data_IF_825004669789
#
_entry.id   IF_825004669789
#
_cell.length_a   1.000
_cell.length_b   1.000
_cell.length_c   1.000
_cell.angle_alpha   90.00
_cell.angle_beta   90.00
_cell.angle_gamma   90.00
#
_symmetry.space_group_name_H-M   'P 1'
#
loop_
_entity.id
_entity.type
_entity.pdbx_description
1 polymer ?
#
# COMPACT_ATOMS: atom_id res chain seq x y z
N UNK A 1 16.19 -25.25 5.05
CA UNK A 1 16.80 -24.64 3.55
C UNK A 1 18.07 -25.20 3.43
N UNK A 2 18.69 -25.77 2.25
CA UNK A 2 19.73 -25.97 2.25
C UNK A 2 20.87 -24.62 2.35
N UNK A 3 22.02 -24.16 2.86
CA UNK A 3 22.69 -23.27 2.63
C UNK A 3 23.38 -23.11 1.06
N UNK A 4 23.32 -21.94 0.75
CA UNK A 4 24.41 -21.53 -1.12
C UNK A 4 25.50 -22.63 -0.86
N UNK A 5 25.85 -23.05 0.39
CA UNK A 5 27.61 -23.63 0.51
C UNK A 5 26.95 -25.02 0.51
N UNK A 6 25.81 -25.61 1.28
CA UNK A 6 25.62 -27.01 1.15
C UNK A 6 24.61 -27.09 -0.26
N UNK A 7 24.24 -26.10 -1.23
CA UNK A 7 23.51 -26.68 -2.67
C UNK A 7 25.22 -26.93 -3.25
N UNK A 8 26.19 -26.40 -3.32
CA UNK A 8 27.34 -26.40 -3.57
C UNK A 8 28.13 -28.17 -3.93
N UNK A 9 27.78 -28.41 -2.68
CA UNK A 9 28.43 -29.42 -1.99
C UNK A 9 27.48 -30.76 -2.71
N UNK A 10 26.58 -30.33 -2.19
CA UNK A 10 25.41 -31.74 -3.02
C UNK A 10 25.42 -31.48 -4.75
N UNK A 11 25.90 -30.40 -5.11
CA UNK A 11 25.77 -30.76 -6.65
C UNK A 11 26.97 -31.21 -7.26
N UNK A 12 28.61 -31.10 -5.87
CA UNK A 12 29.65 -31.80 -6.32
C UNK A 12 29.20 -32.91 -6.51
N UNK A 13 29.17 -33.28 -5.34
CA UNK A 13 28.32 -34.61 -4.96
C UNK A 13 27.24 -35.77 -6.04
N UNK A 14 26.24 -35.17 -6.43
CA UNK A 14 25.96 -35.47 -7.40
C UNK A 14 26.87 -36.14 -8.74
N UNK A 15 27.79 -35.12 -9.04
CA UNK A 15 28.01 -35.48 -10.29
C UNK A 15 29.19 -36.63 -10.14
N UNK A 16 29.96 -36.63 -9.00
CA UNK A 16 30.77 -37.89 -8.43
C UNK A 16 29.39 -39.42 -9.15
N UNK A 17 28.27 -39.46 -7.98
CA UNK A 17 27.73 -40.42 -7.64
C UNK A 17 26.41 -40.44 -9.00
N UNK A 18 26.62 -39.99 -10.24
CA UNK A 18 26.57 -40.28 -11.29
C UNK A 18 27.39 -41.17 -12.02
N UNK A 19 29.29 -40.52 -11.95
CA UNK A 19 29.59 -41.39 -12.49
C UNK A 19 30.43 -42.58 -11.80
N UNK A 20 30.05 -42.64 -10.83
CA UNK A 20 30.48 -43.94 -9.82
C UNK A 20 29.12 -44.86 -9.92
N UNK A 21 27.81 -44.37 -11.00
CA UNK A 21 26.90 -45.60 -11.27
C UNK A 21 25.61 -45.40 -10.18
N UNK A 22 25.70 -44.27 -9.44
CA UNK A 22 24.73 -44.23 -8.23
C UNK A 22 23.21 -43.66 -9.16
N UNK A 23 22.14 -44.22 -9.04
CA UNK A 23 20.61 -43.85 -9.45
C UNK A 23 20.32 -42.37 -9.25
N UNK A 24 20.76 -41.27 -9.35
CA UNK A 24 19.86 -39.78 -8.85
C UNK A 24 19.00 -39.48 -9.36
N UNK A 25 18.17 -40.30 -10.15
CA UNK A 25 16.45 -40.38 -10.53
C UNK A 25 15.77 -39.68 -8.87
N UNK A 26 16.01 -40.95 -7.95
CA UNK A 26 15.02 -40.85 -6.79
C UNK A 26 15.59 -38.97 -5.80
N UNK A 27 16.89 -38.79 -6.08
CA UNK A 27 17.08 -37.60 -5.63
C UNK A 27 16.77 -35.99 -6.39
N UNK A 28 16.80 -36.13 -8.20
CA UNK A 28 16.05 -35.00 -8.40
C UNK A 28 14.53 -35.06 -8.43
N UNK A 29 13.66 -36.46 -7.75
CA UNK A 29 12.51 -36.53 -7.71
C UNK A 29 11.92 -35.63 -6.22
N UNK A 30 12.89 -36.06 -5.62
CA UNK A 30 13.08 -34.91 -4.22
C UNK A 30 13.08 -33.72 -4.50
N UNK A 31 13.56 -33.45 -5.31
CA UNK A 31 14.05 -31.76 -5.73
C UNK A 31 12.58 -31.12 -6.36
N UNK A 32 11.92 -30.86 -5.07
CA UNK A 32 10.53 -30.22 -5.47
C UNK A 32 10.68 -28.72 -6.37
N UNK A 33 9.82 -28.20 -7.41
CA UNK A 33 10.13 -27.89 -8.43
C UNK A 33 9.65 -25.97 -7.17
N UNK A 34 10.70 -25.16 -7.90
CA UNK A 34 10.79 -23.78 -7.28
C UNK A 34 9.67 -23.40 -6.54
N UNK A 35 8.66 -23.21 -5.86
CA UNK A 35 7.78 -22.13 -5.78
C UNK A 35 7.37 -20.73 -6.69
N UNK A 36 8.40 -20.55 -7.36
CA UNK A 36 8.21 -19.57 -8.40
C UNK A 36 8.56 -19.43 -9.56
N UNK A 37 8.96 -20.87 -9.89
CA UNK A 37 8.36 -21.84 -11.19
C UNK A 37 7.91 -21.23 -11.91
N UNK A 38 6.31 -20.83 -11.95
CA UNK A 38 5.05 -20.69 -12.76
C UNK A 38 4.73 -19.13 -12.63
N UNK A 39 5.25 -18.50 -11.99
CA UNK A 39 4.93 -17.20 -11.35
C UNK A 39 5.06 -16.43 -12.72
N UNK A 40 4.53 -15.39 -12.54
CA UNK A 40 4.74 -13.70 -13.33
C UNK A 40 5.90 -13.24 -12.11
N UNK A 41 6.97 -12.85 -12.79
CA UNK A 41 7.92 -11.63 -11.58
C UNK A 41 7.08 -10.09 -12.44
N UNK A 42 7.37 -9.42 -11.28
CA UNK A 42 7.11 -7.82 -11.78
C UNK A 42 7.62 -7.13 -10.34
N UNK A 43 8.40 -6.41 -11.20
CA UNK A 43 9.42 -5.67 -10.20
C UNK A 43 8.27 -4.03 -9.81
N UNK A 44 9.40 -3.71 -8.76
CA UNK A 44 8.26 -2.80 -7.63
C UNK A 44 9.46 -2.24 -6.57
N UNK A 45 8.94 -1.19 -5.87
CA UNK A 45 9.97 -0.55 -5.07
C UNK A 45 8.86 -0.72 -3.40
N UNK A 46 9.80 -1.33 -2.54
CA UNK A 46 9.09 -1.13 -1.07
C UNK A 46 8.91 0.06 -0.74
N UNK A 47 7.37 -0.39 0.19
CA UNK A 47 6.39 0.72 0.35
C UNK A 47 6.89 1.43 1.65
N UNK A 48 7.85 0.72 2.23
CA UNK A 48 7.97 1.50 3.84
C UNK A 48 8.72 2.74 4.08
N UNK A 49 10.11 2.65 3.53
CA UNK A 49 10.89 3.81 4.05
C UNK A 49 11.70 4.40 2.95
N UNK A 50 12.46 5.77 3.19
CA UNK A 50 12.53 6.26 2.23
C UNK A 50 14.14 5.58 0.82
N UNK A 51 14.20 4.09 1.83
CA UNK A 51 15.45 3.80 1.00
C UNK A 51 14.89 3.35 0.08
N UNK A 52 13.70 3.15 -0.42
CA UNK A 52 12.96 2.34 -1.84
C UNK A 52 14.00 1.08 -2.20
N UNK A 53 13.94 0.02 -1.41
CA UNK A 53 14.67 -0.76 -1.79
C UNK A 53 13.59 -1.46 -3.15
N UNK A 54 14.35 -1.81 -4.05
CA UNK A 54 13.48 -3.00 -5.32
C UNK A 54 13.20 -4.29 -4.93
N UNK A 55 12.07 -4.50 -4.81
CA UNK A 55 11.63 -6.04 -5.00
C UNK A 55 10.93 -6.37 -6.08
N UNK A 56 11.15 -7.61 -5.98
CA UNK A 56 10.73 -8.67 -7.25
C UNK A 56 9.15 -9.01 -6.30
N UNK A 57 7.67 -9.02 -7.29
CA UNK A 57 6.86 -9.78 -6.55
C UNK A 57 6.75 -10.88 -7.80
N UNK A 58 6.62 -11.75 -7.29
CA UNK A 58 6.00 -13.19 -8.14
C UNK A 58 4.74 -13.56 -7.40
N UNK A 59 4.10 -13.63 -8.70
CA UNK A 59 2.16 -13.61 -9.09
C UNK A 59 2.01 -14.61 -9.81
N UNK A 60 1.09 -15.70 -8.73
CA UNK A 60 0.59 -16.95 -9.80
C UNK A 60 -0.24 -16.51 -11.16
N UNK A 61 -0.09 -16.64 -12.05
CA UNK A 61 -1.12 -16.38 -13.13
C UNK A 61 -0.56 -15.97 -14.34
N UNK A 62 -0.58 -16.32 -15.80
CA UNK A 62 0.27 -15.93 -16.92
C UNK A 62 -0.03 -14.68 -17.61
N UNK A 63 -0.93 -13.97 -16.25
CA UNK A 63 -1.69 -12.64 -16.75
C UNK A 63 -2.95 -12.64 -17.80
N UNK A 64 -3.38 -13.70 -17.92
CA UNK A 64 -4.51 -13.70 -18.71
C UNK A 64 -5.75 -13.57 -17.84
N UNK A 65 -6.34 -12.65 -18.90
CA UNK A 65 -7.46 -11.97 -17.85
C UNK A 65 -8.54 -13.27 -17.54
N UNK A 66 -8.58 -14.27 -17.90
CA UNK A 66 -9.45 -15.38 -16.83
C UNK A 66 -9.24 -15.70 -15.23
N UNK A 67 -7.82 -15.09 -14.72
CA UNK A 67 -7.15 -15.63 -14.24
C UNK A 67 -7.18 -14.30 -13.38
N UNK A 68 -7.56 -14.57 -11.72
CA UNK A 68 -7.35 -13.76 -10.58
C UNK A 68 -5.78 -13.85 -10.08
N UNK A 69 -5.15 -12.97 -10.48
CA UNK A 69 -3.65 -12.66 -9.80
C UNK A 69 -3.28 -12.91 -8.77
N UNK A 70 -2.88 -13.80 -8.02
CA UNK A 70 -2.09 -14.29 -6.46
C UNK A 70 -1.17 -13.83 -6.45
N UNK A 71 -0.62 -12.94 -5.27
CA UNK A 71 1.08 -12.97 -4.94
C UNK A 71 1.06 -13.92 -4.11
N UNK A 72 2.52 -14.48 -4.36
CA UNK A 72 2.90 -16.04 -3.63
C UNK A 72 4.18 -15.51 -3.09
N UNK A 73 5.00 -14.72 -3.24
CA UNK A 73 5.93 -13.87 -2.99
C UNK A 73 6.25 -13.34 -3.35
N UNK A 74 7.28 -12.48 -2.63
CA UNK A 74 7.93 -11.43 -2.68
C UNK A 74 9.51 -11.45 -2.12
N UNK A 75 10.99 -10.80 -2.89
CA UNK A 75 11.66 -10.96 -2.05
C UNK A 75 12.30 -9.70 -2.68
N UNK A 76 14.31 -9.39 -2.73
CA UNK A 76 14.58 -8.46 -2.89
C UNK A 76 15.35 -8.44 -4.43
N UNK A 77 15.40 -7.17 -5.05
CA UNK A 77 15.48 -7.28 -6.54
C UNK A 77 17.66 -7.30 -6.51
N UNK A 78 18.13 -8.09 -6.99
CA UNK A 78 19.44 -8.24 -7.00
C UNK A 78 19.91 -7.47 -8.17
N UNK A 79 19.36 -6.97 -9.17
CA UNK A 79 19.95 -5.82 -10.33
C UNK A 79 19.78 -4.48 -9.49
N UNK A 80 18.83 -3.95 -8.13
CA UNK A 80 18.77 -2.95 -7.75
C UNK A 80 19.89 -2.00 -7.12
N UNK A 81 20.37 -1.24 -7.55
CA UNK A 81 21.93 -0.67 -7.05
C UNK A 81 21.51 -0.08 -5.73
N UNK A 82 20.31 0.04 -4.71
CA UNK A 82 20.50 0.55 -3.82
C UNK A 82 20.57 -1.06 -3.13
N UNK A 83 19.82 -2.04 -3.08
CA UNK A 83 19.35 -3.16 -1.73
C UNK A 83 20.07 -4.30 -2.19
N UNK A 84 20.35 -4.38 -4.00
CA UNK A 84 21.06 -5.96 -4.36
C UNK A 84 20.66 -7.18 -3.82
N UNK A 85 19.16 -7.07 -3.46
CA UNK A 85 18.78 -8.36 -3.08
C UNK A 85 18.43 -8.34 -2.02
N UNK A 86 18.62 -7.43 -0.82
CA UNK A 86 18.93 -7.69 0.42
C UNK A 86 17.40 -6.62 0.94
N UNK A 87 16.88 -7.63 1.71
CA UNK A 87 15.59 -6.93 2.46
C UNK A 87 16.18 -6.61 3.76
N UNK A 88 15.12 -5.37 4.78
CA UNK A 88 14.94 -5.82 6.31
C UNK A 88 13.83 -6.31 6.46
N UNK A 89 13.77 -6.78 7.65
CA UNK A 89 12.63 -7.35 8.03
C UNK A 89 11.19 -7.30 7.55
N UNK A 90 10.76 -5.49 7.59
CA UNK A 90 9.85 -4.96 6.92
C UNK A 90 9.42 -5.44 5.65
N UNK A 91 10.68 -5.23 4.80
CA UNK A 91 10.11 -5.61 3.06
C UNK A 91 10.43 -6.98 3.08
N UNK A 92 10.80 -7.94 3.68
CA UNK A 92 11.21 -9.02 3.62
C UNK A 92 9.43 -10.07 4.25
N UNK A 93 8.82 -9.44 4.90
CA UNK A 93 7.57 -9.51 5.24
C UNK A 93 6.51 -9.18 4.78
N UNK A 94 6.49 -8.20 3.56
CA UNK A 94 5.60 -7.60 2.56
C UNK A 94 4.80 -8.52 2.42
N UNK A 95 5.04 -9.58 1.68
CA UNK A 95 3.49 -10.58 1.46
C UNK A 95 2.71 -10.94 2.30
N UNK A 96 3.28 -10.92 3.36
CA UNK A 96 2.38 -10.66 4.61
C UNK A 96 1.13 -9.90 4.69
N UNK A 97 2.00 -8.49 4.29
CA UNK A 97 1.00 -7.30 4.34
C UNK A 97 -0.06 -7.45 3.17
N UNK A 98 0.53 -7.79 2.40
CA UNK A 98 -0.38 -7.90 0.53
C UNK A 98 -1.43 -8.89 0.65
N UNK A 99 -1.25 -10.32 1.45
CA UNK A 99 -1.99 -11.32 1.82
C UNK A 99 -2.29 -11.36 2.93
N UNK A 100 -3.03 -10.03 3.13
CA UNK A 100 -3.75 -10.12 5.13
C UNK A 100 -4.80 -10.10 5.51
N UNK A 101 -5.38 -11.19 5.95
CA UNK A 101 -6.94 -11.33 6.43
C UNK A 101 -7.29 -9.98 7.03
N UNK A 102 -6.70 -9.24 7.15
CA UNK A 102 -6.90 -7.54 8.18
C UNK A 102 -7.08 -6.62 7.02
N UNK A 103 -7.26 -7.06 5.76
CA UNK A 103 -7.11 -5.88 4.82
C UNK A 103 -8.33 -5.46 4.65
N UNK A 104 -9.08 -3.50 4.37
CA UNK A 104 -10.13 -3.39 4.16
C UNK A 104 -10.70 -3.92 2.76
N UNK A 105 -11.66 -4.34 2.75
CA UNK A 105 -11.99 -5.37 1.47
C UNK A 105 -13.02 -3.91 0.92
N UNK A 106 -14.15 -3.67 1.80
CA UNK A 106 -15.31 -2.18 1.23
C UNK A 106 -15.20 -1.38 1.84
N UNK A 107 -15.64 -0.32 1.80
CA UNK A 107 -16.03 0.65 2.33
C UNK A 107 -16.46 0.63 3.96
N UNK A 108 -16.57 1.01 5.01
CA UNK A 108 -17.02 1.12 5.93
C UNK A 108 -17.84 2.22 6.49
N UNK A 109 -18.73 2.54 7.13
CA UNK A 109 -18.96 3.95 7.51
C UNK A 109 -19.50 3.29 9.08
N UNK A 110 -19.01 4.81 10.11
CA UNK A 110 -19.88 4.52 11.50
C UNK A 110 -20.31 5.99 11.55
N UNK A 111 -21.54 5.57 11.47
CA UNK A 111 -22.59 6.59 12.08
C UNK A 111 -22.42 7.41 13.37
N UNK A 112 -22.99 8.76 13.51
CA UNK A 112 -22.76 9.31 14.53
C UNK A 112 -23.61 8.57 15.79
N UNK A 113 -23.09 8.61 17.06
CA UNK A 113 -23.64 8.12 18.17
C UNK A 113 -23.19 6.34 17.80
N UNK A 114 -23.04 5.69 17.36
CA UNK A 114 -22.64 4.79 16.90
C UNK A 114 -21.33 4.25 17.68
N UNK A 115 -21.22 2.71 17.98
CA UNK A 115 -19.86 2.45 18.83
C UNK A 115 -19.54 0.99 17.11
N UNK A 116 -20.59 0.74 15.99
CA UNK A 116 -19.95 -0.24 15.37
C UNK A 116 -19.88 0.23 13.87
N UNK A 117 -19.46 -1.20 12.70
CA UNK A 117 -19.16 -0.25 11.45
C UNK A 117 -19.97 -1.10 10.69
N UNK A 118 -20.57 -0.23 10.08
CA UNK A 118 -21.44 -0.83 8.72
C UNK A 118 -20.85 -0.48 7.43
N UNK A 119 -20.97 -1.74 6.78
CA UNK A 119 -20.20 -2.14 5.27
C UNK A 119 -21.49 -1.49 4.56
N UNK A 120 -21.11 -0.85 3.47
CA UNK A 120 -21.39 -0.02 2.09
C UNK A 120 -21.07 0.04 0.80
N UNK A 121 -21.67 0.30 0.17
CA UNK A 121 -21.72 0.40 -1.38
C UNK A 121 -20.66 1.55 -1.66
N UNK A 122 -19.65 1.46 -2.75
CA UNK A 122 -18.68 2.28 -3.04
C UNK A 122 -19.85 3.76 -3.36
N UNK A 123 -20.59 3.24 -4.46
CA UNK A 123 -21.38 4.41 -4.69
C UNK A 123 -21.98 5.25 -3.26
N UNK A 124 -22.53 4.52 -2.35
CA UNK A 124 -23.29 5.15 -0.87
C UNK A 124 -21.90 5.85 -0.47
N UNK A 125 -20.59 5.30 -0.22
CA UNK A 125 -19.56 6.12 0.26
C UNK A 125 -19.08 7.25 -0.24
N UNK A 126 -19.26 7.48 -1.95
CA UNK A 126 -18.67 8.33 -2.52
C UNK A 126 -20.09 9.65 -2.34
N UNK A 127 -21.11 9.58 -2.71
CA UNK A 127 -22.27 10.17 -2.56
C UNK A 127 -22.18 10.80 -1.29
N UNK A 128 -22.37 9.97 -0.09
CA UNK A 128 -22.10 10.74 1.11
C UNK A 128 -21.16 11.49 1.65
N UNK A 129 -19.66 10.99 1.06
CA UNK A 129 -18.42 11.93 1.12
C UNK A 129 -18.85 13.34 0.54
N UNK A 130 -19.15 13.63 -1.21
CA UNK A 130 -19.73 14.34 -1.73
C UNK A 130 -20.84 15.26 -1.56
N UNK A 131 -21.73 15.29 -0.66
CA UNK A 131 -22.90 15.69 0.04
C UNK A 131 -21.87 16.45 1.26
N UNK A 132 -21.32 15.88 2.13
CA UNK A 132 -20.72 16.49 3.26
C UNK A 132 -19.97 17.40 3.16
N UNK A 133 -18.88 17.10 1.92
CA UNK A 133 -18.03 18.30 1.17
C UNK A 133 -18.49 18.99 0.75
N UNK A 134 -19.33 19.03 0.24
CA UNK A 134 -20.17 20.27 -0.45
C UNK A 134 -20.98 21.12 0.48
N UNK A 135 -21.92 20.62 1.75
CA UNK A 135 -21.99 21.14 2.47
C UNK A 135 -21.38 22.03 3.48
N UNK A 136 -20.55 21.15 3.87
CA UNK A 136 -19.32 22.19 4.76
C UNK A 136 -18.83 23.03 3.88
N UNK A 137 -18.13 22.92 2.65
CA UNK A 137 -17.33 24.21 1.45
C UNK A 137 -19.01 24.92 1.97
N UNK A 138 -20.22 24.63 1.33
CA UNK A 138 -20.94 25.51 1.10
C UNK A 138 -21.15 26.85 2.58
N UNK A 139 -21.08 26.32 3.57
CA UNK A 139 -21.19 26.61 5.21
C UNK A 139 -20.00 27.52 5.39
N UNK A 140 -18.77 27.05 5.12
CA UNK A 140 -17.57 27.37 5.13
C UNK A 140 -16.76 27.96 4.12
N UNK A 141 -16.99 28.13 3.20
CA UNK A 141 -16.25 29.50 2.20
C UNK A 141 -16.11 30.47 2.45
N UNK A 142 -15.15 31.14 2.26
CA UNK A 142 -14.60 32.62 2.39
C UNK A 142 -13.85 32.77 1.19
N UNK A 143 -14.84 33.58 0.57
CA UNK A 143 -14.61 34.81 -0.78
C UNK A 143 -13.87 35.66 -1.09
N UNK A 144 -13.73 36.60 0.40
CA UNK A 144 -12.71 37.47 0.74
C UNK A 144 -12.51 37.70 2.25
N UNK A 145 -11.18 38.02 2.71
CA UNK A 145 -10.76 38.24 4.26
C UNK A 145 -11.61 39.42 4.60
N UNK A 146 -10.92 39.74 6.08
CA UNK A 146 -11.35 40.61 7.09
C UNK A 146 -10.91 42.25 6.38
N UNK A 147 -9.72 41.68 5.53
CA UNK A 147 -8.99 43.14 4.89
C UNK A 147 -9.45 43.13 2.96
N UNK A 148 -10.48 42.71 2.97
CA UNK A 148 -11.36 42.93 1.28
C UNK A 148 -10.50 42.24 0.97
N UNK A 149 -9.61 41.46 0.61
CA UNK A 149 -8.69 40.62 -0.25
C UNK A 149 -9.42 39.18 -0.69
N UNK A 150 -9.25 39.03 -2.15
CA UNK A 150 -9.98 37.74 -2.59
C UNK A 150 -9.31 36.37 -2.16
N UNK A 151 -9.31 35.69 -1.30
CA UNK A 151 -8.94 34.52 -0.71
C UNK A 151 -9.39 33.47 -1.38
N UNK A 152 -11.06 32.98 -1.72
CA UNK A 152 -11.27 32.00 -1.98
C UNK A 152 -11.20 30.53 -0.78
N UNK A 153 -11.25 30.22 -0.06
CA UNK A 153 -10.43 29.53 1.10
C UNK A 153 -11.66 28.94 1.63
N UNK A 154 -11.49 27.39 1.86
CA UNK A 154 -12.57 27.00 2.84
C UNK A 154 -11.55 26.14 4.38
N UNK A 155 -12.21 27.07 5.38
CA UNK A 155 -11.30 26.67 6.59
C UNK A 155 -12.11 25.50 7.05
N UNK A 156 -13.63 24.81 7.00
CA UNK A 156 -14.20 23.87 7.52
C UNK A 156 -13.58 22.42 7.14
N UNK A 157 -12.58 22.52 6.28
CA UNK A 157 -11.98 20.90 5.76
C UNK A 157 -10.55 21.02 5.50
N UNK A 158 -9.98 19.87 6.22
CA UNK A 158 -8.48 19.36 6.62
C UNK A 158 -8.24 18.06 5.64
N UNK A 159 -6.94 18.42 5.22
CA UNK A 159 -6.53 16.85 4.51
C UNK A 159 -5.27 16.76 5.07
N UNK A 160 -5.09 15.16 5.70
CA UNK A 160 -4.06 14.79 6.51
C UNK A 160 -3.48 13.33 5.49
N UNK A 161 -2.16 13.65 5.11
CA UNK A 161 -1.57 11.84 4.62
C UNK A 161 -1.14 12.16 3.84
N UNK A 162 -0.30 11.38 2.72
CA UNK A 162 0.17 11.28 1.35
C UNK A 162 1.30 11.11 1.09
N UNK A 163 2.44 10.65 2.41
CA UNK A 163 3.84 10.16 2.41
C UNK A 163 3.77 8.63 1.60
N UNK A 164 2.89 7.74 1.70
CA UNK A 164 2.66 6.34 1.07
C UNK A 164 2.43 6.52 -0.23
N UNK A 165 1.49 7.82 -0.58
CA UNK A 165 0.76 7.05 -1.65
C UNK A 165 2.19 7.37 -3.20
N UNK A 166 1.56 7.57 -3.86
CA UNK A 166 2.71 7.62 -5.49
C UNK A 166 2.31 9.00 -5.90
N UNK A 167 3.16 9.42 -6.00
CA UNK A 167 3.46 10.56 -6.56
C UNK A 167 2.15 11.56 -7.52
N UNK A 168 1.89 10.18 -8.49
CA UNK A 168 0.51 11.15 -9.38
C UNK A 168 -0.90 11.12 -8.33
N UNK A 169 -0.84 10.16 -7.42
CA UNK A 169 -2.02 10.46 -6.62
C UNK A 169 -1.91 11.45 -5.43
N UNK A 170 -0.60 11.77 -4.97
CA UNK A 170 -0.52 13.13 -4.42
C UNK A 170 -0.83 14.38 -5.35
N UNK A 171 -0.37 14.58 -6.52
CA UNK A 171 -0.19 15.37 -7.65
C UNK A 171 -2.15 15.41 -7.99
N UNK A 172 -2.78 14.46 -7.86
CA UNK A 172 -4.58 14.68 -8.05
C UNK A 172 -5.01 15.08 -6.81
N UNK A 173 -4.57 14.85 -5.49
CA UNK A 173 -5.59 15.25 -4.38
C UNK A 173 -4.70 16.58 -4.31
N UNK A 174 -3.81 17.11 -4.39
CA UNK A 174 -3.37 18.59 -4.20
C UNK A 174 -3.67 19.16 -5.38
N UNK A 175 -4.26 19.06 -6.55
CA UNK A 175 -5.13 19.11 -7.77
C UNK A 175 -6.51 19.46 -7.18
N UNK A 176 -6.92 18.62 -6.58
CA UNK A 176 -8.44 18.65 -6.30
C UNK A 176 -8.57 19.56 -4.51
N UNK A 177 -8.13 19.37 -3.33
CA UNK A 177 -8.41 20.30 -2.16
C UNK A 177 -7.75 21.49 -2.55
N UNK A 178 -6.87 21.86 -3.73
CA UNK A 178 -6.96 23.25 -4.14
C UNK A 178 -8.74 23.77 -5.00
N UNK A 179 -8.59 23.07 -5.68
CA UNK A 179 -9.63 23.74 -6.46
C UNK A 179 -10.93 23.57 -5.15
N UNK A 180 -11.53 23.18 -4.26
CA UNK A 180 -12.58 23.26 -3.55
C UNK A 180 -12.04 24.50 -2.43
N UNK A 181 -10.83 25.21 -2.34
CA UNK A 181 -10.54 25.74 -1.66
C UNK A 181 -9.93 25.79 -0.35
N UNK A 182 -9.30 24.18 -0.05
CA UNK A 182 -8.63 23.83 0.88
C UNK A 182 -7.78 24.31 1.85
N UNK A 183 -7.64 25.05 2.61
CA UNK A 183 -5.98 25.77 3.11
C UNK A 183 -5.44 25.05 3.89
N UNK A 184 -5.32 23.85 4.38
CA UNK A 184 -5.00 22.89 5.17
C UNK A 184 -4.42 21.63 4.88
N UNK A 185 -3.49 22.07 4.29
CA UNK A 185 -2.69 20.56 3.97
C UNK A 185 -1.55 20.11 5.03
N UNK A 186 -1.31 19.36 5.62
CA UNK A 186 -0.52 18.88 6.83
C UNK A 186 0.23 17.12 6.30
N UNK A 187 1.43 16.73 6.08
CA UNK A 187 1.88 15.99 5.68
C UNK A 187 2.80 14.75 6.44
N UNK A 188 2.37 15.27 8.14
CA UNK A 188 2.76 15.21 9.89
C UNK A 188 1.65 15.27 10.32
N UNK A 189 1.30 13.61 11.18
CA UNK A 189 0.72 14.37 12.26
C UNK A 189 1.34 15.08 13.25
N UNK A 190 1.27 16.63 12.96
CA UNK A 190 1.10 17.15 14.37
C UNK A 190 -0.32 17.25 15.13
N UNK A 191 -0.25 16.58 16.31
CA UNK A 191 -1.22 15.96 17.20
C UNK A 191 -1.21 17.59 17.53
N UNK A 192 -2.28 18.82 16.90
CA UNK A 192 -2.34 20.05 17.36
C UNK A 192 -2.28 20.06 18.77
N UNK A 193 -2.06 20.72 19.79
CA UNK A 193 -2.02 20.80 21.23
C UNK A 193 -2.52 21.81 21.52
N UNK A 194 -3.23 22.73 20.78
CA UNK A 194 -3.93 23.85 21.16
C UNK A 194 -5.53 23.32 21.28
N UNK A 195 -5.93 23.51 22.91
CA UNK A 195 -7.41 22.92 23.38
C UNK A 195 -8.12 24.02 22.53
N UNK A 196 -7.79 24.84 21.89
CA UNK A 196 -9.05 25.69 21.34
C UNK A 196 -9.06 25.56 19.98
N UNK A 197 -8.41 24.82 19.36
CA UNK A 197 -8.90 24.05 17.27
C UNK A 197 -10.31 23.57 17.34
N UNK A 198 -11.23 24.47 16.37
CA UNK A 198 -12.07 24.01 16.20
C UNK A 198 -12.34 21.98 15.64
N UNK A 199 -11.30 21.56 15.21
CA UNK A 199 -11.25 20.63 14.24
C UNK A 199 -12.04 19.65 14.49
N UNK A 200 -12.44 18.99 15.81
CA UNK A 200 -13.60 17.79 16.04
C UNK A 200 -14.85 18.66 16.19
N UNK A 201 -15.34 19.15 15.44
CA UNK A 201 -16.97 19.60 16.02
C UNK A 201 -17.70 18.09 15.90
N UNK A 202 -18.96 18.12 16.40
CA UNK A 202 -20.08 16.74 16.78
C UNK A 202 -20.65 16.17 15.35
N UNK A 203 -20.05 16.74 14.31
CA UNK A 203 -20.62 16.24 12.95
C UNK A 203 -19.06 14.95 11.91
N UNK A 204 -18.24 14.82 12.81
CA UNK A 204 -16.96 14.02 12.46
C UNK A 204 -17.48 12.44 12.51
N UNK A 205 -17.90 12.14 10.62
CA UNK A 205 -18.09 10.34 9.89
C UNK A 205 -16.93 10.40 9.80
N UNK A 206 -16.28 9.33 10.39
CA UNK A 206 -14.77 8.75 10.11
C UNK A 206 -15.65 7.55 9.07
N UNK A 207 -15.24 7.68 7.84
CA UNK A 207 -15.10 6.90 6.91
C UNK A 207 -13.92 6.41 6.37
N UNK A 208 -13.68 5.10 6.49
CA UNK A 208 -12.37 4.09 6.38
C UNK A 208 -12.19 3.28 4.99
#
# INVERSE_FOLDING_TARGET
>A
MPTRRSFLKIGAGGAVACVLGFDLKPAYAQSRDLKISRTTETRSTCPYCSVSCGIIIHTLGDKAKNVTPQVVHVEGDPDHPINRGTLCPKGSSLQQDIVNERRLLKPQVRRPGSDHWEDISWDTAIDEIAQRVKKTRDDTFLEKDAQGRTVNRCEGIAWNGGCTDTNEFNYLVSRACAAWGSATWKTRPVFDTDPRSPVWGPHSVAVR
#
